data_IF_423217514730
#
_entry.id   IF_423217514730
#
_cell.length_a   1.000
_cell.length_b   1.000
_cell.length_c   1.000
_cell.angle_alpha   90.00
_cell.angle_beta   90.00
_cell.angle_gamma   90.00
#
_symmetry.space_group_name_H-M   'P 1'
#
loop_
_entity.id
_entity.type
_entity.pdbx_description
1 polymer ?
#
# COMPACT_ATOMS: atom_id res chain seq x y z
N UNK A 1 -11.39 -3.18 24.73
CA UNK A 1 -11.37 -1.58 24.31
C UNK A 1 -10.92 -1.60 22.48
N UNK A 2 -11.35 -1.85 21.98
CA UNK A 2 -11.28 -1.53 20.10
C UNK A 2 -10.40 -0.29 19.86
N UNK A 3 -8.78 -0.69 20.02
CA UNK A 3 -8.06 0.50 20.03
C UNK A 3 -7.92 1.82 18.63
N UNK A 4 -8.72 2.24 18.59
CA UNK A 4 -8.90 3.49 17.36
C UNK A 4 -8.03 3.23 16.17
N UNK A 5 -8.45 2.85 15.27
CA UNK A 5 -7.36 2.77 13.99
C UNK A 5 -6.70 4.01 13.58
N UNK A 6 -5.41 3.40 13.64
CA UNK A 6 -4.24 4.78 13.58
C UNK A 6 -4.20 5.54 12.10
N UNK A 7 -4.76 5.19 11.39
CA UNK A 7 -5.01 5.20 9.75
C UNK A 7 -6.15 6.52 9.65
N UNK A 8 -7.04 6.57 10.79
CA UNK A 8 -8.22 7.48 10.41
C UNK A 8 -7.99 8.98 10.69
N UNK A 9 -6.39 8.91 11.37
CA UNK A 9 -6.16 10.18 12.07
C UNK A 9 -5.41 11.08 11.00
N UNK A 10 -5.24 12.81 11.54
CA UNK A 10 -4.98 13.98 10.66
C UNK A 10 -3.48 13.23 10.43
N UNK A 11 -2.75 12.88 11.27
CA UNK A 11 -1.29 12.20 10.83
C UNK A 11 -1.25 11.51 9.92
N UNK A 12 -1.99 10.42 9.80
CA UNK A 12 -1.92 9.81 8.24
C UNK A 12 -2.17 10.11 7.59
N UNK A 13 -3.33 11.35 7.31
CA UNK A 13 -3.23 11.90 6.01
C UNK A 13 -2.33 12.72 5.53
N UNK A 14 -1.54 13.41 6.60
CA UNK A 14 -0.11 14.02 6.32
C UNK A 14 0.76 13.28 6.10
N UNK A 15 0.98 12.40 6.25
CA UNK A 15 2.05 11.15 6.43
C UNK A 15 1.85 10.60 4.67
N UNK A 16 0.48 10.36 4.16
CA UNK A 16 0.52 9.79 3.08
C UNK A 16 0.29 10.73 1.96
N UNK A 17 0.69 12.50 2.28
CA UNK A 17 0.69 13.11 1.41
C UNK A 17 2.47 13.23 1.11
N UNK A 18 3.42 13.29 2.38
CA UNK A 18 4.39 12.73 2.28
C UNK A 18 5.10 11.83 1.15
N UNK A 19 3.90 11.23 1.71
CA UNK A 19 4.67 9.38 0.95
C UNK A 19 4.49 8.99 -0.24
N UNK A 20 3.40 10.01 -1.08
CA UNK A 20 2.82 10.06 -2.15
C UNK A 20 3.62 10.94 -3.14
N UNK A 21 4.01 12.30 -2.62
CA UNK A 21 5.32 12.86 -3.08
C UNK A 21 6.52 12.54 -3.04
N UNK A 22 6.95 11.87 -1.88
CA UNK A 22 8.40 11.27 -2.21
C UNK A 22 8.25 10.44 -3.25
N UNK A 23 7.51 9.29 -3.66
CA UNK A 23 7.37 8.13 -4.34
C UNK A 23 6.59 8.51 -5.42
N UNK A 24 6.19 9.57 -6.00
CA UNK A 24 6.27 10.28 -7.43
C UNK A 24 7.01 10.90 -8.06
N UNK A 25 8.19 11.66 -6.70
CA UNK A 25 9.24 12.24 -7.17
C UNK A 25 10.27 11.05 -8.10
N UNK A 26 10.50 10.34 -7.07
CA UNK A 26 11.60 9.43 -7.17
C UNK A 26 10.80 8.41 -8.78
N UNK A 27 9.65 8.40 -9.10
CA UNK A 27 8.83 7.43 -10.11
C UNK A 27 9.19 6.01 -9.21
N UNK A 28 8.58 5.98 -8.03
CA UNK A 28 8.73 4.37 -7.57
C UNK A 28 8.17 3.89 -7.83
N UNK A 29 8.41 2.13 -8.37
CA UNK A 29 7.50 1.01 -8.87
C UNK A 29 7.23 0.80 -7.90
N UNK A 30 6.09 0.09 -8.22
CA UNK A 30 5.33 -1.08 -6.77
C UNK A 30 6.10 -1.55 -6.79
N UNK A 31 6.27 -1.92 -4.96
CA UNK A 31 6.75 -2.89 -4.57
C UNK A 31 6.68 -4.31 -4.10
N UNK A 32 5.92 -4.75 -4.82
CA UNK A 32 4.80 -6.14 -5.17
C UNK A 32 5.00 -6.29 -6.07
N UNK A 33 4.66 -5.77 -7.11
CA UNK A 33 4.82 -6.36 -9.02
C UNK A 33 5.91 -5.90 -9.67
N UNK A 34 6.89 -4.92 -9.40
CA UNK A 34 7.94 -4.39 -10.01
C UNK A 34 7.11 -3.38 -11.02
N UNK A 35 6.08 -3.21 -11.25
CA UNK A 35 5.62 -2.48 -12.06
C UNK A 35 5.60 -1.01 -12.21
N UNK A 36 5.85 -0.08 -12.57
CA UNK A 36 5.65 1.42 -12.91
C UNK A 36 3.77 1.60 -12.18
N UNK A 37 3.92 2.83 -11.42
CA UNK A 37 2.89 3.45 -10.81
C UNK A 37 1.92 4.56 -11.48
N UNK A 38 0.84 4.51 -11.70
CA UNK A 38 0.50 5.41 -12.38
C UNK A 38 0.30 6.35 -11.53
N UNK A 39 0.94 7.72 -11.23
CA UNK A 39 0.68 8.86 -10.14
C UNK A 39 -0.10 9.98 -10.49
N UNK A 40 -0.82 9.86 -11.63
CA UNK A 40 -2.03 10.51 -12.31
C UNK A 40 -3.17 10.23 -12.35
N UNK A 41 -3.31 8.85 -11.92
CA UNK A 41 -4.47 8.05 -12.26
C UNK A 41 -5.52 8.47 -10.58
N UNK A 42 -6.94 8.29 -10.68
CA UNK A 42 -7.74 8.19 -10.06
C UNK A 42 -7.41 8.21 -8.93
N UNK A 43 -7.59 8.26 -7.11
CA UNK A 43 -7.51 7.31 -6.31
C UNK A 43 -8.51 6.48 -6.75
N UNK A 44 -8.35 4.80 -6.35
CA UNK A 44 -9.34 4.25 -6.26
C UNK A 44 -9.31 2.85 -7.76
N UNK A 45 -8.93 3.78 -8.81
CA UNK A 45 -8.69 2.87 -10.05
C UNK A 45 -7.05 1.36 -9.60
N UNK A 46 -7.14 0.77 -10.60
CA UNK A 46 -6.19 -0.52 -9.72
C UNK A 46 -4.75 -0.04 -10.14
N UNK A 47 -4.63 1.42 -10.88
CA UNK A 47 -2.91 1.47 -11.30
C UNK A 47 -2.75 2.57 -10.43
N UNK A 48 -3.70 2.94 -9.53
CA UNK A 48 -3.02 4.56 -8.68
C UNK A 48 -2.30 3.96 -7.60
N UNK A 49 -1.70 4.82 -7.44
CA UNK A 49 -0.96 4.74 -5.91
C UNK A 49 -1.49 4.39 -4.49
N UNK A 50 -1.14 3.81 -3.95
CA UNK A 50 -1.60 3.31 -2.40
C UNK A 50 -0.56 2.99 -1.63
N UNK A 51 -0.55 3.98 -0.18
CA UNK A 51 0.77 3.07 0.65
C UNK A 51 0.31 1.88 1.67
N UNK A 52 1.06 1.08 1.35
CA UNK A 52 1.00 -0.11 1.18
C UNK A 52 2.07 -0.23 2.72
N UNK A 53 1.38 -1.27 4.00
CA UNK A 53 2.44 -1.53 4.85
C UNK A 53 3.08 -2.51 5.03
N UNK A 54 4.07 -2.77 4.89
CA UNK A 54 5.34 -4.04 4.31
C UNK A 54 4.78 -4.56 5.73
N UNK A 55 4.87 -4.01 6.91
CA UNK A 55 4.66 -5.21 8.37
C UNK A 55 3.03 -4.54 8.59
N UNK A 56 2.05 -5.43 9.02
CA UNK A 56 0.38 -5.64 8.97
C UNK A 56 0.86 -4.68 10.29
N UNK A 57 -0.16 -3.72 10.36
CA UNK A 57 -0.43 -2.29 11.53
C UNK A 57 -0.85 -3.38 12.76
N UNK A 58 -1.37 -4.25 12.27
CA UNK A 58 -2.14 -4.90 13.38
C UNK A 58 -0.92 -6.05 14.24
N UNK A 59 0.33 -6.37 13.78
CA UNK A 59 1.39 -7.33 14.13
C UNK A 59 2.20 -5.99 15.02
N UNK A 60 2.18 -5.12 14.63
CA UNK A 60 3.36 -3.67 14.69
C UNK A 60 2.32 -2.42 14.39
N UNK A 61 1.47 -2.35 15.14
CA UNK A 61 0.84 -0.88 15.93
C UNK A 61 1.96 0.15 15.54
N UNK A 62 3.01 0.09 16.48
CA UNK A 62 4.36 1.00 17.00
C UNK A 62 4.57 1.38 15.35
N UNK A 63 4.88 0.44 14.23
CA UNK A 63 5.44 1.07 12.47
C UNK A 63 4.30 1.60 11.63
N UNK A 64 2.63 1.63 12.60
CA UNK A 64 1.96 2.28 11.68
C UNK A 64 2.15 3.64 11.15
N UNK A 65 3.09 4.86 11.44
CA UNK A 65 3.56 5.78 11.06
C UNK A 65 5.07 6.00 10.75
N UNK A 66 5.54 4.51 10.14
CA UNK A 66 7.09 4.56 10.03
C UNK A 66 7.34 4.61 8.74
N UNK A 67 7.79 5.67 7.69
CA UNK A 67 7.45 5.85 6.65
C UNK A 67 8.64 4.82 5.89
N UNK A 68 9.38 4.16 6.73
CA UNK A 68 10.01 2.62 6.50
C UNK A 68 9.23 1.20 5.93
N UNK A 69 8.21 1.65 7.13
CA UNK A 69 7.37 0.59 6.80
C UNK A 69 6.31 0.73 5.65
N UNK A 70 6.17 1.59 5.08
CA UNK A 70 5.43 2.13 4.27
C UNK A 70 6.06 2.32 2.75
N UNK A 71 5.74 1.47 1.82
CA UNK A 71 5.96 1.49 0.22
C UNK A 71 4.81 2.01 -0.76
N UNK A 72 5.08 1.85 -1.92
CA UNK A 72 4.06 2.57 -2.81
C UNK A 72 3.89 0.91 -3.42
N UNK A 73 2.47 1.29 -3.43
CA UNK A 73 1.77 -0.10 -4.39
C UNK A 73 0.69 0.26 -5.65
N UNK A 74 0.25 -0.43 -6.16
CA UNK A 74 -0.82 -0.61 -6.65
C UNK A 74 -1.85 -0.47 -6.16
N UNK A 75 -3.24 0.48 -6.21
CA UNK A 75 -4.50 -0.10 -5.58
C UNK A 75 -5.13 -1.28 -5.34
N UNK A 76 -4.64 -1.94 -6.69
CA UNK A 76 -5.20 -3.39 -7.25
C UNK A 76 -3.90 -4.55 -6.46
N UNK A 77 -3.31 -4.70 -6.06
CA UNK A 77 -1.87 -4.88 -5.88
C UNK A 77 -2.11 -5.31 -4.49
N UNK A 78 -2.23 -3.90 -3.46
CA UNK A 78 -2.39 -3.59 -2.33
C UNK A 78 -3.66 -4.62 -2.20
N UNK A 79 -5.11 -4.48 -2.74
CA UNK A 79 -6.13 -5.26 -2.72
C UNK A 79 -6.35 -6.46 -2.82
N UNK A 80 -5.13 -7.16 -3.52
CA UNK A 80 -4.89 -8.56 -3.70
C UNK A 80 -4.32 -8.97 -2.70
N UNK A 81 -2.90 -8.23 -2.38
CA UNK A 81 -2.16 -8.60 -1.06
C UNK A 81 -3.28 -9.17 0.43
N UNK A 82 -3.91 -7.86 0.65
CA UNK A 82 -4.93 -7.82 1.77
C UNK A 82 -3.84 -8.27 3.17
N UNK A 83 -4.92 -8.47 4.35
CA UNK A 83 -3.84 -8.82 5.72
C UNK A 83 -2.99 -9.77 5.30
N UNK A 84 -2.96 -10.35 4.53
CA UNK A 84 -1.89 -11.67 4.54
C UNK A 84 -0.62 -11.27 4.11
N UNK A 85 0.20 -10.72 5.15
CA UNK A 85 1.61 -10.30 4.61
C UNK A 85 2.07 -11.60 4.10
N UNK A 86 2.59 -11.42 3.20
CA UNK A 86 3.66 -12.89 2.68
C UNK A 86 2.70 -13.87 2.72
N UNK A 87 1.42 -14.48 2.11
CA UNK A 87 1.56 -15.67 1.44
C UNK A 87 2.01 -16.01 0.13
N UNK A 88 2.95 -16.21 -0.44
CA UNK A 88 3.54 -16.41 -1.31
C UNK A 88 2.36 -17.36 -1.86
N UNK A 89 1.06 -17.06 -1.91
CA UNK A 89 0.02 -17.58 -2.85
C UNK A 89 -0.32 -17.36 -4.36
N UNK A 90 0.62 -17.93 -5.11
CA UNK A 90 0.56 -17.75 -6.53
C UNK A 90 -0.87 -17.63 -6.83
N UNK A 91 -1.36 -16.68 -6.76
CA UNK A 91 -3.07 -16.43 -7.03
C UNK A 91 -3.52 -17.49 -9.04
N UNK A 92 -4.08 -18.34 -8.59
CA UNK A 92 -4.70 -19.49 -9.63
C UNK A 92 -4.68 -18.18 -11.16
N UNK A 93 -4.18 -18.94 -11.81
CA UNK A 93 -4.48 -18.04 -13.69
C UNK A 93 -6.11 -17.96 -13.33
N UNK A 94 -6.84 -16.87 -13.91
CA UNK A 94 -8.24 -16.45 -13.71
C UNK A 94 -8.96 -17.03 -14.73
N UNK A 95 -7.90 -17.75 -15.64
CA UNK A 95 -8.36 -18.14 -17.18
C UNK A 95 -8.30 -19.77 -17.46
N UNK A 96 -9.32 -21.03 -16.79
CA UNK A 96 -9.19 -22.16 -17.96
C UNK A 96 -9.87 -21.99 -19.19
N UNK A 97 -9.37 -22.66 -20.45
CA UNK A 97 -9.40 -22.44 -21.26
C UNK A 97 -9.57 -24.11 -21.72
#
# INVERSE_FOLDING_TARGET
MKERDPRGTKRWQKLRLNLYERDRRANAPCWICGQPIDYRAPSGTPDAWEPDHVLPVASRPDLAFDPGNIRPSHCSCNRARGKKGNTNDLGSPSRAW
#
